data_IF_089439805989
#
_entry.id   IF_089439805989
#
_cell.length_a   1.000
_cell.length_b   1.000
_cell.length_c   1.000
_cell.angle_alpha   90.00
_cell.angle_beta   90.00
_cell.angle_gamma   90.00
#
_symmetry.space_group_name_H-M   'P 1'
#
loop_
_entity.id
_entity.type
_entity.pdbx_description
1 polymer ?
#
# COMPACT_ATOMS: atom_id res chain seq x y z
N UNK A 1 58.87 -37.94 -8.69
CA UNK A 1 58.53 -37.64 -7.64
C UNK A 1 58.87 -35.75 -8.40
N UNK A 2 57.69 -35.24 -9.38
CA UNK A 2 57.46 -33.68 -9.46
C UNK A 2 55.97 -33.28 -8.91
N UNK A 3 55.75 -32.40 -7.99
CA UNK A 3 54.51 -31.88 -7.18
C UNK A 3 53.74 -30.69 -8.38
N UNK A 4 51.96 -31.51 -8.07
CA UNK A 4 51.02 -30.84 -9.21
C UNK A 4 50.87 -28.81 -8.14
N UNK A 5 50.55 -28.27 -9.06
CA UNK A 5 50.39 -26.92 -8.55
C UNK A 5 49.90 -27.12 -7.70
N UNK A 6 49.29 -26.42 -6.23
CA UNK A 6 48.79 -25.97 -5.64
C UNK A 6 47.29 -24.71 -6.49
N UNK A 7 46.38 -25.89 -5.93
CA UNK A 7 44.86 -24.78 -6.24
C UNK A 7 44.65 -24.39 -5.02
N UNK A 8 45.32 -22.41 -5.00
CA UNK A 8 44.04 -22.08 -3.69
C UNK A 8 43.01 -22.29 -3.98
N UNK A 9 42.29 -22.23 -2.73
CA UNK A 9 40.57 -21.95 -2.63
C UNK A 9 40.21 -21.28 -3.13
N UNK A 10 38.95 -20.66 -3.99
CA UNK A 10 38.31 -19.87 -3.87
C UNK A 10 37.54 -18.77 -2.82
N UNK A 11 37.74 -17.78 -2.17
CA UNK A 11 36.70 -17.66 -1.02
C UNK A 11 35.68 -17.51 -1.29
N UNK A 12 34.90 -18.25 -0.68
CA UNK A 12 33.35 -18.15 -1.09
C UNK A 12 32.58 -16.96 -0.75
N UNK A 13 33.29 -15.68 -0.07
CA UNK A 13 32.21 -14.56 0.32
C UNK A 13 32.39 -13.58 -0.97
N UNK A 14 33.00 -13.92 -2.04
CA UNK A 14 32.50 -12.79 -3.31
C UNK A 14 31.98 -13.17 -4.19
N UNK A 15 31.00 -13.58 -3.78
CA UNK A 15 29.56 -13.29 -4.72
C UNK A 15 28.69 -12.33 -3.96
N UNK A 16 28.50 -11.66 -5.24
CA UNK A 16 27.61 -10.62 -4.88
C UNK A 16 26.41 -11.20 -4.36
N UNK A 17 25.09 -10.66 -3.67
CA UNK A 17 24.08 -11.27 -3.36
C UNK A 17 23.58 -12.22 -4.49
N UNK A 18 23.45 -13.08 -4.65
CA UNK A 18 22.59 -13.87 -5.83
C UNK A 18 21.29 -13.96 -6.00
N UNK A 19 20.42 -13.11 -5.68
CA UNK A 19 18.77 -12.98 -5.78
C UNK A 19 18.31 -12.03 -6.83
N UNK A 20 17.29 -12.72 -7.41
CA UNK A 20 16.96 -11.88 -8.07
C UNK A 20 16.73 -10.52 -7.93
N UNK A 21 16.85 -9.95 -8.96
CA UNK A 21 16.83 -7.85 -9.01
C UNK A 21 15.66 -7.83 -8.60
N UNK A 22 14.64 -8.28 -8.76
CA UNK A 22 13.30 -8.09 -8.53
C UNK A 22 12.79 -9.07 -7.31
N UNK A 23 11.58 -8.65 -6.96
CA UNK A 23 10.89 -9.82 -5.58
C UNK A 23 9.44 -8.67 -5.93
N UNK A 24 8.80 -10.41 -5.80
CA UNK A 24 6.94 -10.21 -5.91
C UNK A 24 6.48 -10.75 -4.77
N UNK A 25 6.02 -9.29 -4.34
CA UNK A 25 5.20 -9.33 -2.88
C UNK A 25 3.76 -9.78 -2.79
N UNK A 26 3.07 -10.22 -2.59
CA UNK A 26 1.99 -10.68 -2.19
C UNK A 26 1.00 -10.00 -1.05
N UNK A 27 0.34 -9.31 -1.70
CA UNK A 27 -0.19 -8.71 0.11
C UNK A 27 -1.61 -9.41 0.50
N UNK A 28 -2.16 -10.17 -0.73
CA UNK A 28 -3.58 -11.08 0.33
C UNK A 28 -3.01 -12.07 1.63
N UNK A 29 -3.74 -12.00 2.45
CA UNK A 29 -3.34 -12.59 3.35
C UNK A 29 -5.00 -13.89 3.75
N UNK A 30 -5.65 -14.04 2.94
CA UNK A 30 -6.78 -14.84 2.92
C UNK A 30 -7.14 -15.47 1.89
N UNK A 31 -6.17 -15.94 0.92
CA UNK A 31 -6.42 -16.79 -0.18
C UNK A 31 -7.22 -18.22 0.20
N UNK A 32 -8.00 -18.65 -1.02
CA UNK A 32 -8.90 -20.15 -0.99
C UNK A 32 -8.76 -20.81 -2.37
N UNK A 33 -9.62 -21.82 -1.77
CA UNK A 33 -10.28 -22.29 -2.97
C UNK A 33 -11.06 -22.07 -3.44
N UNK A 34 -10.79 -21.36 -5.32
CA UNK A 34 -11.83 -20.60 -5.73
C UNK A 34 -11.25 -19.72 -6.47
N UNK A 35 -11.85 -18.55 -7.13
CA UNK A 35 -11.41 -17.26 -7.69
C UNK A 35 -11.20 -16.54 -6.55
N UNK A 36 -9.88 -15.88 -6.94
CA UNK A 36 -9.29 -14.94 -5.64
C UNK A 36 -9.30 -13.80 -6.90
N UNK A 37 -9.10 -12.63 -6.11
CA UNK A 37 -8.84 -11.33 -6.64
C UNK A 37 -6.97 -11.22 -6.23
N UNK A 38 -6.00 -11.41 -7.20
CA UNK A 38 -5.23 -11.02 -6.15
C UNK A 38 -4.41 -9.95 -6.40
N UNK A 39 -3.44 -9.43 -5.03
CA UNK A 39 -3.34 -8.10 -5.09
C UNK A 39 -1.41 -8.04 -4.85
N UNK A 40 -0.45 -7.81 -5.64
CA UNK A 40 0.82 -7.94 -5.44
C UNK A 40 1.67 -6.61 -5.64
N UNK A 41 2.85 -6.42 -5.22
CA UNK A 41 3.94 -5.08 -5.83
C UNK A 41 4.82 -5.95 -6.15
N UNK A 42 5.71 -5.64 -7.06
CA UNK A 42 7.23 -5.74 -7.47
C UNK A 42 8.16 -4.74 -6.87
N UNK A 43 9.27 -5.23 -6.41
CA UNK A 43 10.34 -4.16 -6.06
C UNK A 43 11.46 -4.58 -6.10
N UNK A 44 12.67 -3.85 -6.40
CA UNK A 44 14.03 -3.91 -6.49
C UNK A 44 14.69 -4.12 -4.99
N UNK A 45 15.78 -4.80 -5.25
CA UNK A 45 16.76 -4.77 -4.02
C UNK A 45 17.01 -3.61 -3.05
N UNK A 46 16.25 -2.35 -3.18
CA UNK A 46 16.62 -1.21 -2.48
C UNK A 46 15.12 -0.93 -2.37
N UNK A 47 13.72 -1.91 -2.14
CA UNK A 47 12.87 -2.15 -1.95
C UNK A 47 11.98 -1.20 -2.56
N UNK A 48 12.30 -0.17 -3.25
CA UNK A 48 11.71 0.55 -4.68
C UNK A 48 10.61 -0.14 -5.57
N UNK A 49 9.36 -0.19 -5.47
CA UNK A 49 8.40 0.01 -6.56
C UNK A 49 8.96 -0.39 -7.90
N UNK A 50 9.05 -1.21 -9.09
CA UNK A 50 8.85 -1.45 -9.85
C UNK A 50 7.44 -1.86 -10.70
N UNK A 51 7.41 -0.69 -12.31
CA UNK A 51 6.40 -0.82 -12.62
C UNK A 51 7.09 -1.26 -14.45
N UNK A 52 6.91 -2.19 -14.22
CA UNK A 52 6.60 -3.12 -16.07
C UNK A 52 5.15 -2.20 -16.61
N UNK A 53 5.33 -2.12 -17.50
CA UNK A 53 3.85 -1.64 -18.52
C UNK A 53 2.97 -3.27 -18.50
N UNK A 54 3.35 -4.30 -18.75
CA UNK A 54 2.46 -5.52 -18.17
C UNK A 54 3.32 -6.50 -17.82
N UNK A 55 2.34 -7.61 -16.49
CA UNK A 55 2.53 -8.53 -16.11
C UNK A 55 2.02 -10.15 -16.44
N UNK A 56 2.54 -10.76 -17.12
CA UNK A 56 2.38 -12.12 -16.90
C UNK A 56 2.13 -12.99 -16.10
N UNK A 57 1.17 -13.57 -15.55
CA UNK A 57 1.02 -14.33 -13.82
C UNK A 57 0.60 -15.62 -14.53
N UNK A 58 1.17 -16.73 -13.41
CA UNK A 58 1.13 -17.89 -13.44
C UNK A 58 1.15 -18.51 -12.51
N UNK A 59 0.10 -18.75 -12.21
CA UNK A 59 -0.02 -20.05 -10.85
C UNK A 59 0.32 -21.42 -11.08
N UNK A 60 1.75 -22.12 -10.22
CA UNK A 60 1.44 -23.31 -10.28
C UNK A 60 2.00 -23.89 -8.71
N UNK A 61 1.06 -25.19 -9.30
CA UNK A 61 0.98 -26.04 -7.87
C UNK A 61 1.93 -27.22 -8.36
N UNK A 62 2.99 -27.65 -6.91
CA UNK A 62 3.55 -28.57 -6.67
C UNK A 62 2.70 -29.63 -5.72
N UNK A 63 2.68 -30.95 -6.47
CA UNK A 63 2.63 -31.91 -5.13
C UNK A 63 3.34 -32.38 -4.17
N UNK A 64 2.80 -32.67 -3.11
CA UNK A 64 3.73 -33.19 -2.38
C UNK A 64 4.73 -34.28 -2.96
N UNK A 65 6.41 -33.88 -2.27
CA UNK A 65 7.58 -34.50 -2.89
C UNK A 65 8.03 -34.65 -4.02
N UNK A 66 6.69 -33.67 -5.32
CA UNK A 66 7.17 -33.09 -6.56
C UNK A 66 8.01 -32.49 -6.72
N UNK A 67 8.90 -32.53 -7.68
CA UNK A 67 9.76 -31.39 -8.25
C UNK A 67 9.49 -30.36 -9.37
N UNK A 68 8.16 -31.54 -9.70
CA UNK A 68 7.47 -30.58 -10.96
C UNK A 68 6.61 -30.47 -10.39
N UNK A 69 6.51 -28.76 -11.06
CA UNK A 69 5.30 -27.91 -10.95
C UNK A 69 4.35 -28.24 -11.90
N UNK A 70 2.82 -28.14 -11.97
CA UNK A 70 1.83 -28.15 -12.81
C UNK A 70 1.36 -26.53 -12.83
N UNK A 71 1.47 -26.03 -13.95
CA UNK A 71 0.89 -24.54 -14.37
C UNK A 71 -0.59 -24.96 -14.33
N UNK A 72 -1.38 -24.36 -13.81
CA UNK A 72 -2.90 -24.76 -13.32
C UNK A 72 -3.93 -22.88 -13.39
N UNK A 73 -3.07 -21.81 -13.59
CA UNK A 73 -3.60 -20.81 -14.07
C UNK A 73 -2.83 -19.66 -15.00
N UNK A 74 -3.35 -19.59 -15.60
CA UNK A 74 -2.74 -18.46 -16.72
C UNK A 74 -3.51 -16.97 -16.64
N UNK A 75 -2.88 -15.93 -16.24
CA UNK A 75 -3.79 -14.53 -16.67
C UNK A 75 -2.32 -12.94 -16.89
N UNK A 76 -3.30 -12.28 -16.96
CA UNK A 76 -2.43 -10.96 -16.85
C UNK A 76 -2.55 -9.80 -15.62
N UNK A 77 -1.89 -9.70 -15.25
CA UNK A 77 -2.16 -8.06 -14.24
C UNK A 77 -2.24 -7.29 -14.69
N UNK A 78 -3.65 -6.19 -14.09
CA UNK A 78 -3.67 -5.15 -13.86
C UNK A 78 -2.98 -3.60 -13.10
N UNK A 79 -2.24 -2.91 -13.52
CA UNK A 79 -2.07 -2.02 -12.45
C UNK A 79 -2.90 -1.06 -12.19
N UNK A 80 -3.44 -0.66 -10.93
CA UNK A 80 -4.03 -0.37 -10.28
C UNK A 80 -3.49 1.01 -9.69
N UNK A 81 -3.46 2.19 -10.17
CA UNK A 81 -2.65 3.34 -9.66
C UNK A 81 -3.89 3.78 -8.01
N UNK A 82 -3.01 4.48 -7.47
CA UNK A 82 -3.44 4.84 -6.08
C UNK A 82 -3.63 6.11 -6.13
N UNK A 83 -4.94 7.17 -5.87
CA UNK A 83 -4.41 8.40 -5.58
C UNK A 83 -3.74 9.19 -4.89
N UNK A 84 -3.51 10.71 -5.01
CA UNK A 84 -4.20 11.41 -6.04
C UNK A 84 -3.72 11.67 -7.52
N UNK A 85 -1.79 11.26 -7.31
CA UNK A 85 -1.19 11.14 -9.20
C UNK A 85 -0.69 9.98 -9.49
N UNK A 86 -1.58 8.77 -8.81
CA UNK A 86 -1.48 7.49 -9.59
C UNK A 86 0.28 7.39 -9.93
N UNK A 87 1.07 7.71 -8.98
CA UNK A 87 2.75 7.17 -8.93
C UNK A 87 2.75 5.92 -7.87
N UNK A 88 1.71 5.28 -7.33
CA UNK A 88 1.99 4.79 -6.37
C UNK A 88 0.92 3.60 -6.73
N UNK A 89 0.67 2.19 -6.67
CA UNK A 89 -0.33 1.57 -7.14
C UNK A 89 0.25 -0.11 -6.75
N UNK A 90 -0.61 -0.92 -7.47
CA UNK A 90 -0.77 -2.19 -6.77
C UNK A 90 -1.08 -3.24 -8.08
N UNK A 91 -0.23 -4.82 -8.77
CA UNK A 91 -0.81 -5.60 -9.41
C UNK A 91 -1.86 -5.58 -9.15
N UNK A 92 -3.03 -6.11 -9.86
CA UNK A 92 -4.34 -6.85 -9.30
C UNK A 92 -4.39 -7.79 -10.53
N UNK A 93 -4.91 -8.97 -10.06
CA UNK A 93 -5.22 -10.18 -11.53
C UNK A 93 -6.25 -11.28 -10.68
N UNK A 94 -7.40 -11.95 -11.21
CA UNK A 94 -8.50 -12.31 -11.01
C UNK A 94 -7.18 -13.97 -10.94
N UNK A 95 -7.36 -14.75 -10.33
CA UNK A 95 -6.19 -16.69 -10.31
C UNK A 95 -6.97 -17.25 -9.69
N UNK A 96 -7.78 -18.33 -10.26
CA UNK A 96 -8.28 -19.13 -9.78
C UNK A 96 -7.64 -20.32 -8.99
N UNK A 97 -7.60 -20.70 -8.14
CA UNK A 97 -7.09 -21.87 -7.25
C UNK A 97 -7.86 -23.62 -7.33
N UNK A 98 -7.51 -24.44 -7.85
CA UNK A 98 -8.33 -25.42 -7.81
C UNK A 98 -8.33 -26.56 -6.69
N UNK A 99 -7.61 -26.20 -5.65
CA UNK A 99 -7.08 -26.94 -4.80
C UNK A 99 -6.47 -26.07 -3.40
N UNK A 100 -6.23 -26.82 -2.25
CA UNK A 100 -5.36 -26.37 -0.89
C UNK A 100 -4.10 -26.12 -1.39
N UNK A 101 -3.24 -25.48 -0.80
CA UNK A 101 -1.83 -25.77 -0.57
C UNK A 101 -1.46 -24.82 0.31
N UNK A 102 -1.05 -25.21 1.48
CA UNK A 102 -0.60 -24.50 2.31
C UNK A 102 0.73 -24.52 2.78
N UNK A 103 1.68 -25.73 2.52
CA UNK A 103 2.51 -26.34 2.45
C UNK A 103 2.92 -26.66 4.07
N UNK A 104 1.85 -26.74 4.94
CA UNK A 104 1.85 -26.95 5.80
C UNK A 104 0.57 -27.72 6.69
N UNK A 105 0.60 -28.90 8.05
CA UNK A 105 -0.21 -29.50 8.29
C UNK A 105 -0.24 -30.45 7.45
N UNK A 106 -1.94 -31.18 7.60
CA UNK A 106 -2.16 -31.71 6.41
C UNK A 106 -2.57 -31.91 4.46
N UNK A 107 -2.39 -30.60 4.80
CA UNK A 107 -1.83 -29.78 2.89
C UNK A 107 -0.65 -29.76 3.07
N UNK A 108 -0.23 -30.35 1.97
CA UNK A 108 1.44 -30.52 2.17
C UNK A 108 1.80 -29.42 0.36
N UNK A 109 1.09 -29.98 0.07
CA UNK A 109 0.99 -29.25 -1.54
C UNK A 109 1.26 -27.65 -1.59
N UNK A 110 2.11 -27.01 -2.50
CA UNK A 110 2.67 -25.79 -2.57
C UNK A 110 2.31 -25.06 -3.97
N UNK A 111 1.81 -23.63 -3.50
CA UNK A 111 1.45 -23.23 -4.90
C UNK A 111 2.29 -21.85 -4.89
N UNK A 112 3.12 -21.29 -6.08
CA UNK A 112 3.74 -20.66 -6.49
C UNK A 112 2.99 -19.75 -7.50
N UNK A 113 3.37 -18.39 -7.00
CA UNK A 113 3.04 -17.42 -8.36
C UNK A 113 4.16 -16.82 -9.20
N UNK A 114 4.10 -16.99 -10.27
CA UNK A 114 4.83 -16.68 -11.37
C UNK A 114 4.88 -15.46 -12.19
N UNK A 115 5.21 -14.25 -11.96
CA UNK A 115 5.48 -13.04 -12.55
C UNK A 115 6.39 -12.96 -13.94
N UNK A 116 5.84 -12.81 -14.89
CA UNK A 116 6.92 -12.53 -16.10
C UNK A 116 6.44 -11.07 -16.58
N UNK A 117 7.57 -10.62 -16.87
CA UNK A 117 7.60 -8.65 -17.49
C UNK A 117 8.82 -8.70 -18.16
N UNK A 118 9.00 -7.74 -18.52
CA UNK A 118 9.62 -7.02 -19.14
C UNK A 118 10.80 -5.75 -17.87
N UNK A 119 11.87 -5.93 -17.92
CA UNK A 119 12.89 -5.21 -17.19
C UNK A 119 13.89 -4.67 -17.84
N UNK A 120 13.60 -3.02 -18.30
CA UNK A 120 14.26 -1.86 -18.48
C UNK A 120 15.41 -1.78 -18.14
N UNK A 121 15.65 -1.59 -16.66
CA UNK A 121 17.29 -2.15 -16.26
C UNK A 121 17.92 -3.23 -16.31
N UNK A 122 17.63 -4.37 -17.54
CA UNK A 122 18.69 -4.93 -17.62
C UNK A 122 19.34 -4.41 -18.87
N UNK A 123 20.56 -4.20 -18.56
CA UNK A 123 22.01 -3.87 -19.57
C UNK A 123 21.69 -4.36 -21.12
N UNK A 124 21.24 -5.59 -21.23
CA UNK A 124 20.99 -6.18 -22.75
C UNK A 124 20.02 -5.52 -23.44
N UNK A 125 20.45 -5.40 -24.84
CA UNK A 125 19.45 -4.71 -25.45
C UNK A 125 18.66 -5.57 -25.94
N UNK A 126 18.73 -7.65 -26.32
CA UNK A 126 17.63 -8.50 -26.19
C UNK A 126 17.33 -9.10 -24.88
N UNK A 127 17.10 -8.38 -23.80
CA UNK A 127 16.72 -8.68 -22.57
C UNK A 127 15.27 -10.05 -22.67
N UNK A 128 15.61 -11.12 -22.04
CA UNK A 128 14.71 -11.76 -21.75
C UNK A 128 14.11 -11.63 -20.83
N UNK A 129 12.82 -11.44 -20.91
CA UNK A 129 11.71 -10.94 -20.14
C UNK A 129 12.04 -11.93 -18.74
N UNK A 130 12.04 -11.25 -17.43
CA UNK A 130 12.31 -11.51 -16.00
C UNK A 130 11.42 -12.44 -15.48
N UNK A 131 11.58 -13.58 -14.59
CA UNK A 131 10.34 -14.42 -14.72
C UNK A 131 10.40 -14.33 -12.80
N UNK A 132 9.65 -14.09 -12.01
CA UNK A 132 10.09 -14.50 -10.50
C UNK A 132 9.20 -14.81 -9.68
N UNK A 133 9.13 -15.64 -8.87
CA UNK A 133 8.29 -16.64 -8.02
C UNK A 133 7.68 -16.26 -6.44
N UNK A 134 6.91 -16.11 -6.01
CA UNK A 134 6.27 -16.27 -5.17
C UNK A 134 5.71 -17.52 -4.26
N UNK A 135 5.98 -18.05 -2.93
CA UNK A 135 4.97 -19.07 -2.70
C UNK A 135 3.46 -18.20 -1.94
N UNK A 136 2.78 -18.78 -2.07
CA UNK A 136 1.31 -18.60 -1.81
C UNK A 136 0.68 -19.35 -0.77
N UNK A 137 0.27 -19.59 0.29
CA UNK A 137 -0.69 -20.48 1.20
C UNK A 137 -1.77 -20.57 0.13
N UNK A 138 -2.73 -21.00 0.10
CA UNK A 138 -4.34 -21.31 -0.42
C UNK A 138 -5.03 -22.58 0.60
N UNK A 139 -5.92 -21.89 1.57
CA UNK A 139 -6.70 -22.63 2.57
C UNK A 139 -7.92 -23.37 1.40
N UNK A 140 -8.29 -24.25 1.77
CA UNK A 140 -9.70 -25.03 1.74
C UNK A 140 -11.04 -23.97 1.36
N UNK A 141 -11.12 -23.23 2.61
CA UNK A 141 -12.52 -22.24 2.24
C UNK A 141 -11.67 -20.77 2.61
N UNK A 142 -12.19 -19.78 2.64
CA UNK A 142 -11.88 -18.33 2.75
C UNK A 142 -12.52 -18.74 4.39
N UNK A 143 -11.45 -17.24 5.10
CA UNK A 143 -11.98 -17.04 6.69
C UNK A 143 -13.22 -15.99 6.86
N UNK A 144 -12.48 -14.71 5.83
CA UNK A 144 -13.87 -14.13 6.11
C UNK A 144 -14.69 -13.95 5.08
N UNK A 145 -15.90 -13.53 5.10
CA UNK A 145 -17.36 -13.87 4.25
C UNK A 145 -16.50 -13.43 2.88
N UNK A 146 -17.17 -14.25 2.08
CA UNK A 146 -16.78 -14.46 0.78
C UNK A 146 -18.10 -13.77 -0.54
N UNK A 147 -17.60 -13.36 -1.75
CA UNK A 147 -18.54 -12.93 -2.48
C UNK A 147 -19.64 -14.21 -2.82
N UNK A 148 -20.61 -13.38 -2.59
CA UNK A 148 -21.92 -14.02 -2.19
C UNK A 148 -22.50 -15.23 -1.29
N UNK A 149 -21.89 -14.68 -0.20
CA UNK A 149 -22.34 -14.75 1.12
C UNK A 149 -22.96 -13.88 2.10
N UNK A 150 -23.60 -14.20 2.96
CA UNK A 150 -24.27 -13.49 3.77
C UNK A 150 -23.36 -12.67 5.01
N UNK A 151 -23.81 -11.28 4.57
CA UNK A 151 -22.94 -10.15 5.04
C UNK A 151 -23.21 -10.73 6.97
N UNK A 152 -22.27 -11.45 7.90
CA UNK A 152 -22.07 -10.92 9.26
C UNK A 152 -23.14 -9.71 10.21
N UNK A 153 -23.67 -10.03 10.70
CA UNK A 153 -24.91 -8.81 11.32
C UNK A 153 -24.11 -8.46 12.67
N UNK A 154 -22.83 -7.88 12.72
CA UNK A 154 -22.36 -7.48 13.56
C UNK A 154 -22.92 -6.05 14.25
N UNK A 155 -22.74 -6.29 15.49
CA UNK A 155 -23.31 -5.21 16.36
C UNK A 155 -21.86 -3.95 16.66
N UNK A 156 -21.74 -3.39 16.23
CA UNK A 156 -20.30 -2.04 15.86
C UNK A 156 -21.02 -1.03 16.71
N UNK A 157 -20.03 -0.72 16.96
CA UNK A 157 -20.41 0.79 17.86
C UNK A 157 -20.81 2.20 16.81
N UNK A 158 -21.89 2.63 17.74
CA UNK A 158 -22.04 3.92 16.79
C UNK A 158 -22.20 4.73 17.87
N UNK A 159 -22.13 6.25 17.18
CA UNK A 159 -21.26 7.37 17.99
C UNK A 159 -22.08 8.93 17.02
N UNK A 160 -22.58 9.74 17.96
CA UNK A 160 -23.24 11.26 17.60
C UNK A 160 -22.92 12.14 17.55
N UNK A 161 -21.83 12.39 19.28
CA UNK A 161 -21.11 13.45 19.81
C UNK A 161 -19.90 12.93 19.27
N UNK A 162 -18.97 14.40 19.53
CA UNK A 162 -17.48 14.10 19.20
C UNK A 162 -16.78 13.84 20.60
N UNK A 163 -17.51 13.20 21.65
CA UNK A 163 -17.11 12.44 22.82
C UNK A 163 -17.35 10.94 22.49
N UNK A 164 -18.57 10.92 21.79
CA UNK A 164 -18.73 9.43 21.51
C UNK A 164 -17.53 9.18 20.14
N UNK A 165 -17.46 9.62 19.49
CA UNK A 165 -16.38 8.94 18.18
C UNK A 165 -14.86 8.79 18.88
N UNK A 166 -14.83 9.86 19.78
CA UNK A 166 -13.43 9.28 20.31
C UNK A 166 -13.35 8.23 21.23
N UNK A 167 -14.54 7.84 21.52
CA UNK A 167 -14.13 6.52 22.40
C UNK A 167 -14.29 5.37 21.45
N UNK A 168 -14.76 5.64 20.36
CA UNK A 168 -14.77 4.35 18.84
C UNK A 168 -14.05 4.14 17.53
N UNK A 169 -13.03 5.61 17.49
CA UNK A 169 -12.18 5.61 16.54
C UNK A 169 -10.82 6.17 16.55
N UNK A 170 -10.21 6.02 16.45
CA UNK A 170 -8.22 6.32 16.18
C UNK A 170 -8.28 7.80 15.35
N UNK A 171 -9.04 7.82 14.11
CA UNK A 171 -9.48 9.06 13.39
C UNK A 171 -9.14 10.08 14.52
N UNK A 172 -8.23 11.24 13.92
CA UNK A 172 -7.95 12.44 14.73
C UNK A 172 -9.75 13.17 13.94
N UNK A 173 -9.38 13.45 13.19
CA UNK A 173 -10.90 13.82 12.73
C UNK A 173 -12.03 12.91 12.40
N UNK A 174 -12.82 11.93 12.98
CA UNK A 174 -13.81 11.24 12.68
C UNK A 174 -15.03 11.71 11.57
N UNK A 175 -15.28 11.35 10.65
CA UNK A 175 -16.72 11.44 9.98
C UNK A 175 -17.61 11.01 10.76
N UNK A 176 -18.68 11.96 11.23
CA UNK A 176 -20.15 11.44 12.06
C UNK A 176 -21.01 10.40 11.39
N UNK A 177 -20.49 10.79 9.74
CA UNK A 177 -21.87 10.73 9.06
C UNK A 177 -21.33 8.64 8.76
N UNK A 178 -20.28 7.91 8.97
CA UNK A 178 -19.69 6.66 9.11
C UNK A 178 -19.80 5.83 10.12
N UNK A 179 -20.61 6.65 11.29
CA UNK A 179 -20.40 6.14 12.82
C UNK A 179 -22.69 5.88 12.98
N UNK A 180 -23.13 6.23 12.19
CA UNK A 180 -24.58 6.45 12.33
C UNK A 180 -24.90 5.04 12.76
N UNK A 181 -24.77 3.96 11.78
CA UNK A 181 -25.07 2.96 11.65
C UNK A 181 -24.25 1.80 12.51
N UNK A 182 -24.79 0.64 12.88
CA UNK A 182 -23.96 -0.59 13.29
C UNK A 182 -23.94 -1.58 11.81
N UNK A 183 -22.89 -2.26 11.92
CA UNK A 183 -23.06 -2.90 10.39
C UNK A 183 -24.25 -3.47 10.36
N UNK A 184 -24.77 -4.50 11.50
CA UNK A 184 -26.11 -5.06 11.45
C UNK A 184 -27.36 -3.70 11.50
N UNK A 185 -27.20 -2.71 11.54
CA UNK A 185 -28.28 -1.75 10.50
C UNK A 185 -28.20 -1.85 9.70
N UNK A 186 -26.77 -1.34 8.84
CA UNK A 186 -26.27 -0.76 7.64
C UNK A 186 -27.19 -1.88 6.91
N UNK A 187 -26.73 -3.43 6.91
CA UNK A 187 -27.23 -4.51 5.98
C UNK A 187 -28.16 -4.91 6.27
N UNK A 188 -29.12 -4.43 7.24
CA UNK A 188 -30.56 -4.64 7.73
C UNK A 188 -31.49 -3.69 6.76
N UNK A 189 -30.88 -2.37 6.63
CA UNK A 189 -31.67 -1.19 5.89
C UNK A 189 -31.71 -1.69 4.59
N UNK A 190 -31.22 -2.75 4.13
CA UNK A 190 -31.90 -3.27 2.09
C UNK A 190 -30.89 -2.75 1.01
N UNK A 191 -30.54 -1.22 1.59
CA UNK A 191 -28.87 -0.67 0.71
C UNK A 191 -28.20 -1.54 0.53
N UNK A 192 -27.44 -1.29 -1.04
CA UNK A 192 -25.92 -1.55 -0.29
C UNK A 192 -25.05 -0.83 0.78
N UNK A 193 -24.50 -1.71 0.99
CA UNK A 193 -22.97 -1.29 2.53
C UNK A 193 -22.04 -1.29 1.94
N UNK A 194 -21.08 -0.52 2.35
CA UNK A 194 -19.92 -0.44 2.30
C UNK A 194 -19.60 -0.37 3.48
N UNK A 195 -18.53 -1.19 4.39
CA UNK A 195 -18.28 -1.49 5.29
C UNK A 195 -16.54 -1.47 5.19
N UNK A 196 -15.72 -1.06 6.31
CA UNK A 196 -14.15 -0.54 5.67
C UNK A 196 -13.95 -0.38 7.84
N UNK A 197 -12.88 -1.51 7.67
CA UNK A 197 -12.27 -2.71 9.60
C UNK A 197 -10.79 -1.53 9.10
N UNK A 198 -10.97 -0.52 9.45
CA UNK A 198 -9.50 0.26 9.78
C UNK A 198 -9.08 1.05 11.13
N UNK A 199 -7.88 1.34 10.98
CA UNK A 199 -7.87 2.10 12.41
C UNK A 199 -6.37 2.76 11.83
N UNK A 200 -7.13 4.33 11.80
CA UNK A 200 -6.62 5.57 11.07
C UNK A 200 -5.03 5.72 11.76
N UNK A 201 -4.84 5.92 13.27
CA UNK A 201 -3.72 6.14 13.80
C UNK A 201 -3.07 5.75 13.95
N UNK A 202 -3.44 3.24 14.39
CA UNK A 202 -2.54 3.23 14.59
C UNK A 202 -1.60 2.09 13.36
N UNK A 203 -2.35 2.24 12.23
CA UNK A 203 -1.79 1.56 10.65
C UNK A 203 -0.18 1.98 10.44
N UNK A 204 0.63 0.77 10.74
CA UNK A 204 2.12 0.79 10.40
C UNK A 204 2.32 1.39 8.79
N UNK A 205 1.67 1.23 8.21
CA UNK A 205 1.90 1.43 6.70
C UNK A 205 1.03 3.44 6.34
N UNK A 206 0.55 4.02 7.90
CA UNK A 206 -0.63 4.82 7.65
C UNK A 206 -1.44 5.18 5.89
N UNK A 207 -1.53 3.82 5.46
CA UNK A 207 -2.90 3.89 4.79
C UNK A 207 -4.35 4.03 5.14
N UNK A 208 -4.37 3.24 6.40
CA UNK A 208 -5.34 3.06 6.66
C UNK A 208 -6.37 4.61 6.91
N UNK A 209 -5.69 5.65 7.37
CA UNK A 209 -6.31 7.24 7.47
C UNK A 209 -6.90 7.68 6.07
N UNK A 210 -5.97 7.82 4.86
CA UNK A 210 -6.41 8.43 3.26
C UNK A 210 -7.45 7.25 3.09
N UNK A 211 -7.74 5.57 3.67
CA UNK A 211 -8.76 5.06 2.95
C UNK A 211 -9.82 5.56 3.76
N UNK A 212 -10.19 5.70 4.80
CA UNK A 212 -11.31 6.31 5.60
C UNK A 212 -12.02 7.45 5.46
N UNK A 213 -10.86 8.11 5.23
CA UNK A 213 -10.81 9.99 4.18
C UNK A 213 -11.69 9.62 2.74
N UNK A 214 -11.55 8.48 1.87
CA UNK A 214 -11.75 8.21 0.59
C UNK A 214 -13.12 7.91 0.99
N UNK A 215 -13.44 6.83 2.16
CA UNK A 215 -14.66 6.48 2.40
C UNK A 215 -16.01 7.05 2.72
N UNK A 216 -15.43 8.76 3.27
CA UNK A 216 -15.86 9.60 3.96
C UNK A 216 -16.72 10.40 2.70
N UNK A 217 -15.61 10.86 1.75
CA UNK A 217 -16.01 11.22 0.15
C UNK A 217 -17.14 10.55 -0.45
N UNK A 218 -16.72 8.96 -0.40
CA UNK A 218 -17.47 8.23 -1.18
C UNK A 218 -19.55 8.39 -0.26
N UNK A 219 -19.31 8.26 0.92
CA UNK A 219 -20.36 8.25 1.89
C UNK A 219 -20.98 9.70 1.62
N UNK A 220 -20.34 11.10 1.40
CA UNK A 220 -21.01 12.31 1.04
C UNK A 220 -21.82 11.91 -0.63
N UNK A 221 -20.95 11.48 -1.52
CA UNK A 221 -20.93 11.16 -2.81
C UNK A 221 -22.96 10.07 -3.02
N UNK A 222 -22.88 9.38 -2.37
CA UNK A 222 -24.09 8.52 -2.60
C UNK A 222 -24.88 8.37 -1.39
N UNK A 223 -25.00 9.32 -0.27
CA UNK A 223 -26.12 9.88 0.45
C UNK A 223 -27.31 9.25 0.21
N UNK A 224 -27.81 8.58 1.01
CA UNK A 224 -29.02 7.50 0.78
C UNK A 224 -29.11 6.65 -0.21
N UNK A 225 -28.25 6.31 -1.15
CA UNK A 225 -28.81 5.16 -1.52
C UNK A 225 -27.40 4.03 -1.35
N UNK A 226 -26.42 3.89 -0.51
CA UNK A 226 -25.51 2.64 0.16
C UNK A 226 -25.82 3.33 1.65
N UNK A 227 -25.31 2.62 2.23
CA UNK A 227 -24.44 2.83 3.89
C UNK A 227 -22.93 2.74 3.79
N UNK A 228 -22.44 3.36 4.45
CA UNK A 228 -20.98 3.61 4.96
C UNK A 228 -21.15 3.68 6.53
N UNK A 229 -19.96 2.31 6.72
CA UNK A 229 -19.66 2.29 8.19
C UNK A 229 -17.76 2.02 7.78
N UNK A 230 -17.50 2.96 9.27
CA UNK A 230 -15.65 2.25 9.57
C UNK A 230 -16.17 1.76 11.01
N UNK A 231 -15.37 0.76 10.83
CA UNK A 231 -15.08 -0.33 12.12
C UNK A 231 -13.68 -0.22 12.48
N UNK A 232 -13.48 0.48 13.73
CA UNK A 232 -12.22 0.42 14.41
C UNK A 232 -11.77 -0.58 14.57
N UNK A 233 -10.60 -1.42 14.97
CA UNK A 233 -10.00 -2.74 14.88
C UNK A 233 -10.48 -2.69 16.39
N UNK A 234 -9.60 -1.97 16.89
CA UNK A 234 -9.41 -2.24 18.56
C UNK A 234 -10.52 -1.38 19.57
N UNK A 235 -10.59 -1.96 20.44
CA UNK A 235 -11.70 -1.50 21.38
C UNK A 235 -11.16 -0.30 22.33
N UNK A 236 -11.85 1.10 22.82
CA UNK A 236 -11.45 2.12 22.96
C UNK A 236 -10.49 2.72 22.79
N UNK A 237 -10.14 2.88 21.54
CA UNK A 237 -8.81 3.32 20.83
C UNK A 237 -8.16 4.90 21.38
N UNK A 238 -8.96 5.59 22.25
CA UNK A 238 -8.62 6.82 22.95
C UNK A 238 -8.04 6.26 24.31
N UNK A 239 -7.73 4.70 24.86
CA UNK A 239 -7.56 4.35 25.93
C UNK A 239 -5.91 3.81 25.20
N UNK A 240 -5.82 3.58 24.21
CA UNK A 240 -4.88 3.43 23.65
C UNK A 240 -3.04 3.52 23.70
N UNK A 241 -2.56 3.01 24.33
CA UNK A 241 -0.92 3.42 24.54
C UNK A 241 -0.14 2.83 23.28
N UNK A 242 0.36 3.22 22.47
CA UNK A 242 1.26 3.50 21.50
C UNK A 242 2.67 1.93 21.82
N UNK A 243 3.00 2.06 23.09
CA UNK A 243 4.07 1.35 23.90
C UNK A 243 3.16 -0.16 24.13
N UNK A 244 2.00 0.11 24.23
CA UNK A 244 1.48 -1.35 24.71
C UNK A 244 0.83 -2.44 23.32
N UNK A 245 1.81 -4.00 23.39
CA UNK A 245 1.52 -4.49 22.25
C UNK A 245 0.10 -5.73 22.83
N UNK A 246 -0.49 -5.49 23.81
CA UNK A 246 -1.95 -6.13 24.24
C UNK A 246 -3.10 -5.04 23.43
N UNK A 247 -3.67 -4.81 22.60
CA UNK A 247 -4.75 -4.40 22.17
C UNK A 247 -5.84 -5.04 22.19
N UNK A 248 -7.28 -4.99 22.80
CA UNK A 248 -8.10 -5.28 22.39
C UNK A 248 -8.84 -4.99 21.33
N UNK A 249 -9.19 -6.32 20.54
CA UNK A 249 -10.18 -6.48 19.37
C UNK A 249 -11.81 -6.40 19.47
N UNK A 250 -12.46 -5.51 18.97
CA UNK A 250 -13.90 -5.55 18.56
C UNK A 250 -14.19 -6.49 17.84
N UNK A 251 -15.45 -7.52 18.66
CA UNK A 251 -15.88 -8.61 18.29
C UNK A 251 -16.03 -9.23 16.98
N UNK A 252 -16.29 -7.65 16.19
CA UNK A 252 -16.66 -7.62 14.66
C UNK A 252 -15.54 -8.20 13.92
N UNK A 253 -14.16 -7.66 14.37
CA UNK A 253 -13.00 -8.65 14.11
C UNK A 253 -13.06 -10.03 14.19
N UNK A 254 -13.27 -10.93 14.73
CA UNK A 254 -13.36 -12.10 14.52
C UNK A 254 -14.55 -12.67 13.93
N UNK A 255 -16.25 -12.24 13.80
CA UNK A 255 -17.15 -11.94 13.29
C UNK A 255 -17.13 -12.78 11.70
N UNK A 256 -15.89 -11.54 11.17
CA UNK A 256 -15.29 -11.38 9.82
C UNK A 256 -14.30 -11.94 9.87
N UNK A 257 -13.75 -12.97 9.95
CA UNK A 257 -12.60 -13.73 10.38
C UNK A 257 -11.39 -13.21 9.89
N UNK A 258 -11.36 -11.59 10.58
CA UNK A 258 -10.03 -11.39 10.15
C UNK A 258 -9.20 -11.13 11.09
N UNK A 259 -9.11 -12.24 12.10
CA UNK A 259 -8.06 -12.59 12.70
C UNK A 259 -7.04 -13.12 11.80
N UNK A 260 -5.72 -12.74 11.92
CA UNK A 260 -4.62 -13.74 11.03
C UNK A 260 -4.29 -14.94 12.53
N UNK A 261 -4.18 -16.27 12.19
CA UNK A 261 -3.57 -17.66 12.76
C UNK A 261 -3.06 -16.91 13.38
N UNK A 262 -1.70 -16.76 14.45
CA UNK A 262 -0.50 -17.15 14.83
C UNK A 262 -1.20 -16.95 16.49
N UNK A 263 -1.09 -18.30 17.35
CA UNK A 263 -1.16 -18.28 18.89
C UNK A 263 0.38 -18.82 18.84
N UNK A 264 1.36 -18.30 18.70
CA UNK A 264 2.49 -18.11 19.23
C UNK A 264 3.36 -17.13 19.10
N UNK A 265 4.02 -16.34 20.24
CA UNK A 265 4.50 -15.49 20.72
C UNK A 265 5.37 -15.02 19.57
N UNK A 266 4.82 -13.29 18.69
CA UNK A 266 5.14 -13.02 18.26
C UNK A 266 4.57 -11.36 18.20
N UNK A 267 5.56 -10.31 18.60
CA UNK A 267 5.57 -8.96 18.96
C UNK A 267 5.02 -8.27 17.77
N UNK A 268 4.35 -8.49 16.80
CA UNK A 268 3.94 -7.42 15.94
C UNK A 268 2.20 -8.30 15.71
N UNK A 269 0.90 -7.19 16.62
CA UNK A 269 0.30 -7.09 16.21
C UNK A 269 -0.08 -5.53 15.60
N UNK A 270 -0.97 -5.27 14.73
CA UNK A 270 -2.11 -5.55 13.80
C UNK A 270 -1.42 -5.21 12.24
N UNK A 271 -1.53 -5.66 11.10
CA UNK A 271 -2.55 -5.34 10.08
C UNK A 271 -3.90 -6.60 9.58
N UNK A 272 -4.67 -6.09 9.89
CA UNK A 272 -6.36 -6.12 9.69
C UNK A 272 -6.80 -4.99 8.62
N UNK A 273 -6.36 -5.11 7.71
CA UNK A 273 -6.97 -4.60 6.38
C UNK A 273 -7.93 -5.34 5.28
N UNK A 274 -8.85 -5.19 5.99
CA UNK A 274 -9.68 -5.71 5.04
C UNK A 274 -10.68 -4.62 4.27
N UNK A 275 -9.38 -4.24 3.00
CA UNK A 275 -10.09 -3.96 1.99
C UNK A 275 -11.39 -5.00 1.01
N UNK A 276 -12.34 -5.18 0.64
CA UNK A 276 -13.04 -5.21 -0.45
C UNK A 276 -11.98 -4.89 -1.73
N UNK A 277 -11.01 -5.66 -1.85
CA UNK A 277 -10.14 -5.52 -3.00
C UNK A 277 -10.75 -4.66 -3.81
N UNK A 278 -10.35 -3.38 -3.83
CA UNK A 278 -10.96 -2.54 -4.88
C UNK A 278 -10.21 -1.40 -4.92
N UNK A 279 -10.48 -0.17 -5.82
CA UNK A 279 -9.46 1.08 -6.03
C UNK A 279 -11.23 1.57 -5.42
N UNK A 280 -10.97 2.51 -5.33
CA UNK A 280 -12.47 3.69 -4.73
C UNK A 280 -13.66 3.49 -6.23
N UNK A 281 -12.30 3.39 -6.89
CA UNK A 281 -13.45 3.39 -8.62
C UNK A 281 -13.89 2.36 -8.64
N UNK A 282 -13.61 1.38 -8.27
CA UNK A 282 -14.47 -0.51 -8.36
C UNK A 282 -15.34 -0.32 -7.39
N UNK A 283 -15.21 -0.04 -6.17
CA UNK A 283 -16.48 0.43 -5.56
C UNK A 283 -17.17 1.00 -5.73
N UNK A 284 -16.90 2.35 -6.74
CA UNK A 284 -17.86 2.60 -7.24
C UNK A 284 -18.53 1.99 -8.70
N UNK A 285 -17.52 1.79 -9.05
CA UNK A 285 -18.06 0.91 -10.49
C UNK A 285 -19.35 -0.34 -10.12
N UNK A 286 -18.68 -1.13 -8.81
CA UNK A 286 -19.87 -2.26 -8.28
C UNK A 286 -21.15 -1.45 -7.37
N UNK A 287 -21.24 -0.37 -7.06
CA UNK A 287 -22.07 0.33 -6.38
C UNK A 287 -23.22 1.13 -7.39
N UNK A 288 -22.73 1.65 -8.46
CA UNK A 288 -23.29 1.96 -10.13
C UNK A 288 -24.03 0.69 -10.29
N UNK A 289 -23.30 -0.27 -10.55
CA UNK A 289 -23.77 -1.95 -10.98
C UNK A 289 -25.36 -2.26 -10.26
N UNK A 290 -24.82 -2.07 -8.92
CA UNK A 290 -26.02 -2.33 -7.76
C UNK A 290 -27.37 -1.28 -8.44
N UNK A 291 -26.84 -0.02 -8.18
CA UNK A 291 -28.26 0.75 -8.66
C UNK A 291 -28.53 0.85 -9.88
N UNK A 292 -28.18 0.13 -10.85
CA UNK A 292 -28.84 0.00 -12.07
C UNK A 292 -29.18 -1.15 -11.78
N UNK A 293 -29.21 -2.51 -11.35
CA UNK A 293 -30.30 -3.39 -11.07
C UNK A 293 -31.43 -3.08 -10.04
N UNK A 294 -31.18 -2.33 -9.24
CA UNK A 294 -32.61 -2.11 -8.21
C UNK A 294 -33.59 -1.22 -9.27
N UNK A 295 -33.67 -0.62 -10.32
CA UNK A 295 -34.64 -0.11 -11.38
C UNK A 295 -35.50 -1.22 -11.94
N UNK A 296 -34.72 -2.14 -11.81
CA UNK A 296 -36.24 -3.45 -12.83
C UNK A 296 -35.87 -5.32 -12.14
N UNK A 297 -36.96 -5.45 -11.47
CA UNK A 297 -37.40 -6.50 -10.81
C UNK A 297 -37.25 -8.01 -11.44
N UNK A 298 -36.93 -8.05 -12.74
CA UNK A 298 -36.72 -9.59 -13.03
C UNK A 298 -35.38 -9.83 -14.25
N UNK A 299 -34.60 -10.03 -13.61
CA UNK A 299 -33.21 -10.81 -14.69
C UNK A 299 -32.47 -11.81 -13.54
N UNK A 300 -33.06 -12.93 -13.87
CA UNK A 300 -31.82 -13.81 -14.01
C UNK A 300 -30.53 -14.19 -14.21
N UNK A 301 -29.73 -14.53 -13.17
CA UNK A 301 -27.89 -15.04 -13.55
C UNK A 301 -28.19 -16.00 -14.73
N UNK A 302 -27.26 -15.31 -16.06
CA UNK A 302 -27.47 -15.98 -16.85
C UNK A 302 -25.96 -17.43 -16.42
N UNK A 303 -26.44 -18.85 -16.53
CA UNK A 303 -25.17 -19.84 -16.66
C UNK A 303 -24.37 -19.83 -17.78
N UNK A 304 -23.24 -20.11 -17.79
CA UNK A 304 -22.63 -20.29 -19.41
C UNK A 304 -23.38 -21.75 -19.69
N UNK A 305 -23.66 -21.56 -21.31
CA UNK A 305 -22.76 -21.86 -22.46
C UNK A 305 -24.17 -21.64 -23.42
N UNK A 306 -23.70 -21.22 -24.59
CA UNK A 306 -23.90 -21.49 -26.25
C UNK A 306 -23.21 -20.60 -27.29
N UNK A 307 -22.51 -20.65 -28.22
CA UNK A 307 -21.81 -20.16 -29.29
C UNK A 307 -23.44 -19.85 -30.36
N UNK A 308 -23.02 -18.74 -31.00
CA UNK A 308 -23.38 -18.43 -32.49
C UNK A 308 -23.74 -17.14 -32.86
N UNK A 309 -23.06 -16.88 -33.57
CA UNK A 309 -23.17 -15.75 -34.76
C UNK A 309 -24.32 -14.83 -34.56
N UNK A 310 -23.25 -13.08 -35.59
CA UNK A 310 -24.07 -12.39 -36.28
C UNK A 310 -25.21 -10.89 -35.57
N UNK A 311 -25.00 -10.49 -35.68
CA UNK A 311 -24.64 -9.14 -36.96
C UNK A 311 -25.46 -7.92 -36.01
N UNK A 312 -24.95 -6.85 -37.36
CA UNK A 312 -25.40 -5.50 -36.96
C UNK A 312 -25.00 -4.69 -35.69
N UNK A 313 -23.75 -3.48 -36.37
CA UNK A 313 -24.08 -2.05 -36.27
C UNK A 313 -25.09 -1.38 -35.08
N UNK A 314 -24.65 -0.79 -34.51
CA UNK A 314 -24.28 0.93 -34.25
C UNK A 314 -23.33 1.31 -34.35
N UNK A 315 -22.38 2.35 -35.55
CA UNK A 315 -21.84 3.13 -35.21
C UNK A 315 -21.81 4.52 -34.54
N UNK A 316 -21.00 4.55 -33.84
CA UNK A 316 -21.04 6.35 -33.21
C UNK A 316 -19.14 6.31 -33.82
N UNK A 317 -18.93 6.95 -34.72
CA UNK A 317 -17.41 7.25 -34.97
C UNK A 317 -17.24 8.72 -34.39
N UNK A 318 -15.59 8.78 -33.89
CA UNK A 318 -15.43 10.27 -34.04
C UNK A 318 -14.11 9.98 -34.24
N UNK A 319 -13.53 10.24 -35.03
CA UNK A 319 -12.02 10.71 -35.85
C UNK A 319 -11.55 11.74 -34.79
N UNK A 320 -9.90 11.63 -34.93
CA UNK A 320 -9.03 12.22 -34.14
C UNK A 320 -8.73 13.58 -34.66
N UNK A 321 -8.78 14.89 -33.88
CA UNK A 321 -8.18 16.06 -34.28
C UNK A 321 -6.87 16.07 -34.01
N UNK A 322 -5.75 16.44 -35.06
CA UNK A 322 -4.64 16.32 -35.21
C UNK A 322 -4.90 17.90 -35.99
N UNK A 323 -4.31 19.15 -35.88
CA UNK A 323 -3.70 20.08 -35.07
C UNK A 323 -2.99 20.91 -35.55
N UNK A 324 -2.48 22.28 -35.36
CA UNK A 324 -1.79 23.39 -35.45
C UNK A 324 -0.97 24.08 -34.89
N UNK A 325 0.71 23.89 -34.78
CA UNK A 325 1.66 24.48 -34.27
C UNK A 325 1.80 25.85 -34.25
N UNK A 326 1.99 26.48 -33.43
CA UNK A 326 3.16 27.94 -33.69
C UNK A 326 3.11 28.03 -32.21
N UNK A 327 4.45 27.69 -31.93
CA UNK A 327 5.96 28.47 -31.06
C UNK A 327 6.42 28.53 -29.97
N UNK A 328 7.77 27.51 -30.17
CA UNK A 328 8.50 27.19 -29.21
C UNK A 328 9.19 28.86 -28.58
N UNK A 329 9.12 29.28 -27.28
CA UNK A 329 10.61 30.49 -27.03
C UNK A 329 10.76 29.18 -25.59
N UNK A 330 12.17 28.95 -25.97
CA UNK A 330 13.99 29.21 -25.35
C UNK A 330 14.05 28.58 -24.32
N UNK A 331 14.47 27.57 -23.76
CA UNK A 331 15.05 27.54 -22.56
C UNK A 331 15.62 28.96 -21.85
N UNK A 332 15.01 29.38 -20.73
CA UNK A 332 15.90 30.45 -19.94
C UNK A 332 15.78 29.98 -18.50
N UNK A 333 16.41 29.58 -17.71
CA UNK A 333 16.31 29.63 -16.24
C UNK A 333 15.62 30.59 -15.37
N UNK A 334 13.73 30.45 -15.25
CA UNK A 334 13.42 31.45 -14.12
C UNK A 334 13.69 30.51 -12.73
N UNK A 335 14.33 30.49 -11.99
CA UNK A 335 14.16 30.29 -10.59
C UNK A 335 12.96 31.09 -10.05
N UNK A 336 11.67 29.79 -9.74
CA UNK A 336 10.61 29.80 -9.07
C UNK A 336 11.21 30.10 -7.46
N UNK A 337 10.81 31.55 -7.35
CA UNK A 337 10.99 32.10 -5.79
C UNK A 337 9.94 31.28 -4.89
N UNK A 338 10.34 30.20 -4.51
CA UNK A 338 9.99 29.73 -3.85
C UNK A 338 9.69 30.24 -1.76
N UNK A 339 8.59 29.53 -1.24
CA UNK A 339 8.95 30.60 0.33
C UNK A 339 10.33 29.82 0.85
N UNK A 340 10.78 30.85 1.47
CA UNK A 340 12.17 30.64 2.57
C UNK A 340 11.62 30.28 3.68
N UNK A 341 12.77 28.96 4.21
CA UNK A 341 12.20 29.19 6.11
C UNK A 341 12.99 29.62 6.89
N UNK A 342 11.72 30.09 8.09
CA UNK A 342 12.12 30.90 8.91
C UNK A 342 11.33 30.44 9.93
N UNK A 343 11.89 30.98 11.34
CA UNK A 343 11.95 30.42 12.63
C UNK A 343 10.20 30.13 13.03
N UNK A 344 9.39 30.70 12.31
CA UNK A 344 8.01 30.12 12.44
C UNK A 344 7.69 28.76 12.00
N UNK A 345 8.18 28.71 11.15
CA UNK A 345 7.94 27.31 10.08
C UNK A 345 9.07 26.60 10.74
N UNK A 346 10.11 26.59 10.86
CA UNK A 346 10.96 25.47 11.51
C UNK A 346 10.29 25.25 12.99
N UNK A 347 9.81 25.75 13.92
CA UNK A 347 9.27 25.63 15.10
C UNK A 347 8.09 24.41 14.57
N UNK A 348 7.12 25.01 13.91
CA UNK A 348 6.08 24.02 13.58
C UNK A 348 6.84 22.88 13.25
N UNK A 349 7.57 22.79 12.27
CA UNK A 349 8.26 21.78 11.27
C UNK A 349 9.00 20.70 12.27
N UNK A 350 9.47 21.29 13.48
CA UNK A 350 10.72 20.75 13.96
C UNK A 350 9.64 19.99 15.98
N UNK A 351 8.98 20.12 15.33
CA UNK A 351 7.48 19.70 16.89
C UNK A 351 6.90 18.23 16.31
N UNK A 352 6.57 18.59 15.05
CA UNK A 352 6.37 16.83 14.74
C UNK A 352 7.49 15.88 14.04
N UNK A 353 8.81 16.25 13.88
CA UNK A 353 9.96 15.70 13.53
C UNK A 353 10.16 14.79 14.63
N UNK A 354 10.56 13.05 14.13
CA UNK A 354 11.01 12.24 15.19
C UNK A 354 12.55 12.90 15.88
N UNK A 355 12.41 12.15 17.07
CA UNK A 355 14.26 12.43 17.56
C UNK A 355 15.13 11.85 17.08
N UNK A 356 15.42 10.83 16.86
CA UNK A 356 16.03 10.71 15.51
C UNK A 356 16.49 11.25 14.73
N UNK A 357 15.21 11.82 13.74
CA UNK A 357 15.70 12.66 12.93
C UNK A 357 15.89 14.50 13.04
N UNK A 358 15.23 14.81 14.36
CA UNK A 358 15.60 15.87 15.05
C UNK A 358 17.62 15.85 15.30
N UNK A 359 18.05 14.72 15.36
CA UNK A 359 19.14 14.20 15.88
C UNK A 359 20.04 14.26 14.75
N UNK A 360 19.65 13.31 13.17
CA UNK A 360 20.31 14.02 12.27
C UNK A 360 20.57 15.14 11.66
N UNK A 361 19.16 15.61 11.28
CA UNK A 361 19.36 17.57 10.82
C UNK A 361 20.10 18.25 11.86
N UNK A 362 20.16 17.98 12.85
CA UNK A 362 21.23 18.57 14.03
C UNK A 362 22.24 18.70 13.50
N UNK A 363 22.52 17.36 13.43
CA UNK A 363 24.21 16.96 12.98
C UNK A 363 24.88 17.35 11.83
N UNK A 364 24.10 17.17 11.02
CA UNK A 364 23.80 17.77 9.74
C UNK A 364 24.31 18.91 9.45
N UNK A 365 23.50 20.18 10.09
CA UNK A 365 23.64 21.47 10.35
C UNK A 365 24.71 21.93 11.08
N UNK A 366 25.45 21.02 11.37
CA UNK A 366 26.95 21.97 12.30
C UNK A 366 28.00 21.34 11.49
N UNK A 367 27.20 20.56 10.09
CA UNK A 367 29.10 19.83 9.18
C UNK A 367 28.86 21.02 8.18
N UNK A 368 30.13 21.39 7.93
CA UNK A 368 30.94 21.64 7.14
C UNK A 368 29.90 21.76 5.40
N UNK A 369 29.29 23.24 5.12
CA UNK A 369 28.68 23.18 3.83
C UNK A 369 27.20 22.65 4.28
N UNK A 370 26.78 22.37 5.59
CA UNK A 370 25.49 22.01 5.79
C UNK A 370 25.33 20.59 5.21
N UNK A 371 26.50 19.59 4.78
CA UNK A 371 26.60 18.28 4.30
C UNK A 371 27.45 17.43 5.23
N UNK A 372 26.94 16.14 5.21
CA UNK A 372 27.04 15.47 5.87
C UNK A 372 27.11 13.52 5.16
N UNK A 373 28.56 13.08 4.80
CA UNK A 373 28.46 11.46 4.37
C UNK A 373 27.53 10.90 5.16
N UNK A 374 27.08 9.96 4.39
CA UNK A 374 25.57 9.25 4.78
C UNK A 374 26.21 8.19 5.68
N UNK A 375 27.45 7.63 5.63
CA UNK A 375 28.20 6.57 6.18
C UNK A 375 28.41 7.22 7.55
N UNK A 376 28.98 8.54 7.69
CA UNK A 376 29.54 9.36 8.56
C UNK A 376 28.21 9.52 9.71
N UNK A 377 27.22 9.87 9.29
CA UNK A 377 25.95 10.17 9.55
C UNK A 377 25.69 8.83 11.04
N UNK A 378 25.30 8.02 9.92
CA UNK A 378 25.28 6.25 10.09
C UNK A 378 26.23 5.71 11.61
N UNK A 379 27.29 5.92 11.14
CA UNK A 379 28.49 5.95 12.03
C UNK A 379 28.05 7.03 13.84
N UNK A 380 27.99 8.01 13.38
CA UNK A 380 27.86 9.00 14.92
C UNK A 380 26.10 8.67 15.81
N UNK A 381 25.21 8.77 14.41
CA UNK A 381 24.27 8.22 15.18
C UNK A 381 24.05 6.48 15.95
N UNK A 382 24.59 5.92 15.34
CA UNK A 382 25.06 4.77 15.77
C UNK A 382 23.98 3.78 14.70
N UNK A 383 23.09 4.14 13.75
CA UNK A 383 21.67 3.85 13.55
C UNK A 383 22.23 2.86 11.92
N UNK A 384 21.84 1.72 11.50
CA UNK A 384 21.60 1.27 10.33
C UNK A 384 21.26 2.23 9.28
N UNK A 385 21.10 2.07 7.76
CA UNK A 385 21.03 2.73 6.69
C UNK A 385 19.49 2.81 7.25
N UNK A 386 18.63 1.14 7.20
CA UNK A 386 17.56 1.14 7.04
C UNK A 386 16.65 1.94 8.38
N UNK A 387 17.20 2.44 9.74
CA UNK A 387 16.76 3.10 10.20
C UNK A 387 16.86 4.70 10.42
N UNK A 388 17.91 4.89 9.90
CA UNK A 388 18.03 6.43 9.41
C UNK A 388 17.46 6.99 8.39
N UNK A 389 17.34 5.88 7.38
CA UNK A 389 15.95 6.41 6.29
C UNK A 389 14.38 6.41 6.32
N UNK A 390 14.35 5.45 7.42
CA UNK A 390 13.42 5.20 7.96
C UNK A 390 12.81 6.19 8.68
N UNK A 391 13.59 7.09 9.92
CA UNK A 391 13.49 7.88 10.81
C UNK A 391 13.42 9.44 9.53
N UNK A 392 14.12 9.27 8.59
CA UNK A 392 14.29 10.79 7.96
C UNK A 392 13.10 10.87 6.98
N UNK A 393 12.35 9.78 7.14
CA UNK A 393 10.84 10.10 6.01
C UNK A 393 9.61 10.76 7.29
N UNK A 394 10.09 10.98 8.38
CA UNK A 394 9.22 11.89 9.00
C UNK A 394 9.33 13.41 8.74
N UNK A 395 10.25 13.41 7.82
CA UNK A 395 10.27 15.02 7.44
C UNK A 395 9.14 15.32 6.50
N UNK A 396 8.96 14.41 5.51
CA UNK A 396 7.76 14.86 4.69
C UNK A 396 6.34 14.89 5.76
N UNK A 397 6.12 13.92 6.29
CA UNK A 397 5.00 14.02 7.20
C UNK A 397 5.04 15.54 8.37
N UNK A 398 5.91 16.10 8.62
CA UNK A 398 6.40 17.22 9.15
C UNK A 398 5.74 18.83 8.25
N UNK A 399 6.63 18.41 6.76
CA UNK A 399 6.24 19.29 5.97
C UNK A 399 4.98 19.34 5.39
N UNK A 400 4.45 18.20 5.08
CA UNK A 400 2.74 18.60 5.05
C UNK A 400 1.85 18.71 5.67
N UNK A 401 1.90 18.70 6.90
CA UNK A 401 1.51 19.02 8.26
C UNK A 401 1.60 20.58 8.28
N UNK A 402 2.58 21.67 8.02
CA UNK A 402 3.22 22.57 8.00
C UNK A 402 2.58 23.18 6.81
N UNK A 403 2.12 22.76 5.44
CA UNK A 403 1.65 23.28 4.49
C UNK A 403 0.42 23.30 4.87
N UNK A 404 -0.74 22.87 5.48
CA UNK A 404 -2.06 22.39 5.77
C UNK A 404 -2.31 23.29 6.71
N UNK A 405 -1.32 23.60 7.94
CA UNK A 405 -1.64 24.49 8.99
C UNK A 405 -1.92 26.21 8.56
N UNK A 406 -0.64 26.41 7.32
CA UNK A 406 -0.23 27.62 7.23
C UNK A 406 -0.95 28.55 5.95
N UNK A 407 -1.54 27.27 5.04
CA UNK A 407 -1.64 27.45 3.71
C UNK A 407 -0.81 26.85 3.17
N UNK A 408 -1.00 26.62 1.68
CA UNK A 408 -0.46 26.01 0.58
C UNK A 408 1.23 26.66 -0.19
N UNK A 409 2.06 26.89 1.17
CA UNK A 409 3.33 27.64 1.08
C UNK A 409 4.35 26.87 0.54
N UNK A 410 5.22 26.80 -0.13
CA UNK A 410 6.12 26.59 -1.25
C UNK A 410 7.27 26.07 -0.19
N UNK A 411 7.62 25.35 0.33
CA UNK A 411 8.98 25.33 1.21
C UNK A 411 10.25 24.41 0.70
N UNK A 412 11.22 24.44 0.21
CA UNK A 412 12.18 23.44 -0.13
C UNK A 412 12.09 22.28 0.70
N UNK A 413 12.70 21.54 0.72
CA UNK A 413 12.79 20.05 1.85
C UNK A 413 13.56 20.60 2.39
N UNK A 414 13.64 20.37 3.58
CA UNK A 414 15.07 21.08 4.64
C UNK A 414 15.89 20.10 5.14
N UNK A 415 15.98 18.70 4.40
CA UNK A 415 16.89 17.55 4.51
C UNK A 415 16.63 16.82 2.89
N UNK A 416 17.63 17.44 1.94
CA UNK A 416 17.73 16.19 0.94
C UNK A 416 18.95 15.45 0.94
N UNK A 417 19.03 14.22 -0.18
CA UNK A 417 20.23 13.32 0.17
C UNK A 417 20.41 13.37 -1.19
N UNK A 418 21.62 13.67 -1.24
CA UNK A 418 22.57 13.64 -2.96
C UNK A 418 23.13 12.58 -3.22
N UNK A 419 22.46 11.99 -4.72
CA UNK A 419 23.18 10.47 -4.62
C UNK A 419 24.19 10.47 -4.96
N UNK A 420 24.98 11.40 -5.66
CA UNK A 420 26.73 11.62 -6.44
C UNK A 420 27.59 11.66 -5.42
N UNK A 421 26.94 12.46 -4.61
CA UNK A 421 27.55 12.69 -3.13
C UNK A 421 27.64 11.76 -2.28
N UNK A 422 26.48 10.75 -1.88
CA UNK A 422 26.48 9.35 -0.71
C UNK A 422 26.39 10.93 0.69
N UNK A 423 25.66 11.52 0.43
CA UNK A 423 25.43 13.04 1.39
C UNK A 423 23.89 13.36 1.48
N UNK A 424 23.58 13.81 2.81
CA UNK A 424 23.03 14.57 3.07
C UNK A 424 22.92 16.31 3.25
N UNK A 425 22.17 16.54 2.37
CA UNK A 425 22.38 18.36 2.46
C UNK A 425 20.97 18.61 3.14
N UNK A 426 21.60 19.58 3.87
CA UNK A 426 20.53 20.55 4.54
C UNK A 426 19.79 21.85 3.72
N UNK A 427 18.92 22.19 3.87
CA UNK A 427 18.62 23.34 3.37
C UNK A 427 19.49 25.05 4.01
N UNK A 428 19.70 25.75 3.10
CA UNK A 428 20.38 26.71 3.95
C UNK A 428 19.76 27.96 4.97
N UNK A 429 18.39 28.04 4.33
CA UNK A 429 17.54 28.94 5.41
C UNK A 429 16.75 28.37 6.54
N UNK A 430 16.62 26.75 6.17
CA UNK A 430 16.18 25.87 7.62
C UNK A 430 17.07 26.03 8.65
N UNK A 431 18.79 25.58 8.09
CA UNK A 431 19.88 25.67 8.67
C UNK A 431 20.14 26.74 9.34
N UNK A 432 19.64 28.11 9.37
CA UNK A 432 20.22 29.45 9.82
C UNK A 432 19.18 29.49 10.47
N UNK A 433 17.65 29.45 10.33
CA UNK A 433 16.24 29.10 11.01
C UNK A 433 16.69 28.23 12.08
N UNK A 434 17.39 27.20 12.39
CA UNK A 434 17.42 26.36 13.51
C UNK A 434 18.53 27.05 14.16
N UNK A 435 19.53 27.95 13.90
CA UNK A 435 20.53 28.44 14.62
C UNK A 435 19.76 29.72 15.85
N UNK A 436 19.29 30.47 14.72
CA UNK A 436 18.43 31.81 15.35
C UNK A 436 17.47 31.24 16.77
N UNK A 437 16.86 30.23 16.24
CA UNK A 437 15.81 29.39 17.32
C UNK A 437 17.02 28.76 18.31
N UNK A 438 18.09 28.81 18.56
CA UNK A 438 18.80 28.08 19.11
C UNK A 438 19.35 26.62 19.17
N UNK A 439 18.46 25.90 18.68
CA UNK A 439 18.12 24.80 18.43
C UNK A 439 19.36 23.68 17.65
N UNK A 440 20.60 24.38 17.31
CA UNK A 440 21.25 23.82 16.31
C UNK A 440 22.23 23.03 16.81
#
# INVERSE_FOLDING_TARGET
MACAPVVTPDDPLSQPPGGPPVSLVVSNSDLAVGDNRLSFGLVDRDYMPVRPDAVALRAVYYEPGSATGQVRHRTEAEFLPWPPDGRRGVFSANVSFDRAGTATGDTLGIWELHATFDYAQSPAADAEPLTIGSVVSVAESHRAPFIGDAAPLSDTPTGKTAADLETISSSPEPDPALYRLSVAQAVRAGKPAVVSFATPAFCVTATCGPQVADLSELAGRYEGQASFVHVEVYRDPHLINPADPARELVPAVSEWGLRKIQATRSKTLANVTVTIEGDVEEVVATLRGMAGRVSDPTVAVPTAAARETADEATAVSILPNVGTEEGEPDETTAEASGAAWNASYVTTFWRNLSDTARQAMMRVSRSPNYTQKRAQLMHTLRLTQRELSGSLSSQGHSLNRLKRRRGNVDLPRPLTYDRTEDAYVLDSNFANALRELGMS
#
